data_IF_675498741485
#
_entry.id   IF_675498741485
#
_cell.length_a   1.000
_cell.length_b   1.000
_cell.length_c   1.000
_cell.angle_alpha   90.00
_cell.angle_beta   90.00
_cell.angle_gamma   90.00
#
_symmetry.space_group_name_H-M   'P 1'
#
loop_
_entity.id
_entity.type
_entity.pdbx_description
1 polymer ?
#
# COMPACT_ATOMS: atom_id res chain seq x y z
N UNK A 1 3.22 -3.12 21.69
CA UNK A 1 3.15 -3.17 21.36
C UNK A 1 3.96 -3.01 20.20
N UNK A 2 4.43 -2.93 20.86
CA UNK A 2 4.92 -1.91 19.52
C UNK A 2 4.48 -2.87 18.68
N UNK A 3 4.13 -2.22 17.93
CA UNK A 3 3.66 -2.53 16.67
C UNK A 3 4.19 -3.19 15.77
N UNK A 4 4.15 -5.24 15.79
CA UNK A 4 4.68 -5.84 15.13
C UNK A 4 4.52 -5.48 13.41
N UNK A 5 3.34 -4.97 13.07
CA UNK A 5 3.39 -4.79 11.89
C UNK A 5 4.21 -3.77 11.13
N UNK A 6 4.42 -2.61 12.30
CA UNK A 6 5.43 -1.57 11.67
C UNK A 6 6.99 -2.16 11.34
N UNK A 7 7.49 -3.47 11.60
CA UNK A 7 9.03 -3.84 11.52
C UNK A 7 9.56 -3.34 10.12
N UNK A 8 8.26 -4.32 9.04
CA UNK A 8 9.00 -4.55 7.63
C UNK A 8 8.31 -3.63 6.64
N UNK A 9 7.66 -2.67 7.17
CA UNK A 9 7.02 -2.03 6.71
C UNK A 9 7.06 -0.43 6.54
N UNK A 10 7.13 0.12 5.68
CA UNK A 10 7.54 1.88 5.48
C UNK A 10 6.54 2.36 6.68
N UNK A 11 7.22 3.66 7.60
CA UNK A 11 6.96 3.81 8.44
C UNK A 11 6.26 5.03 8.29
N UNK A 12 5.16 5.07 8.67
CA UNK A 12 4.73 6.61 7.89
C UNK A 12 4.96 7.66 8.72
N UNK A 13 5.32 8.63 8.56
CA UNK A 13 6.09 9.90 9.56
C UNK A 13 5.15 10.16 10.35
N UNK A 14 3.78 10.17 10.34
CA UNK A 14 2.89 11.00 11.17
C UNK A 14 0.76 10.64 10.93
N UNK A 15 0.08 10.75 11.86
CA UNK A 15 -1.17 9.89 11.77
C UNK A 15 -1.65 10.47 10.55
N UNK A 16 -1.49 12.51 10.26
CA UNK A 16 -1.91 12.63 8.93
C UNK A 16 -1.88 12.10 7.83
N UNK A 17 -0.84 11.78 7.75
CA UNK A 17 -0.29 11.07 6.26
C UNK A 17 -0.60 9.75 6.12
N UNK A 18 -0.92 8.97 7.84
CA UNK A 18 -1.30 7.73 7.30
C UNK A 18 -3.27 7.99 6.99
N UNK A 19 -3.37 8.76 7.70
CA UNK A 19 -4.64 9.24 7.22
C UNK A 19 -5.21 9.17 5.86
N UNK A 20 -4.22 10.25 5.34
CA UNK A 20 -4.23 10.43 3.82
C UNK A 20 -3.99 9.22 2.72
N UNK A 21 -3.16 8.52 3.24
CA UNK A 21 -3.08 7.09 2.45
C UNK A 21 -4.29 6.64 2.48
N UNK A 22 -4.80 6.17 3.02
CA UNK A 22 -6.15 5.14 3.98
C UNK A 22 -7.01 6.12 2.73
N UNK A 23 -7.28 7.26 2.70
CA UNK A 23 -8.27 8.04 1.93
C UNK A 23 -7.80 7.23 0.15
N UNK A 24 -6.49 8.06 0.38
CA UNK A 24 -6.01 7.54 -1.15
C UNK A 24 -6.44 6.65 -1.62
N UNK A 25 -6.50 5.16 -0.77
CA UNK A 25 -6.30 3.85 -1.37
C UNK A 25 -7.72 3.42 -1.54
N UNK A 26 -8.79 4.22 -0.27
CA UNK A 26 -10.01 3.86 -0.86
C UNK A 26 -10.54 4.69 -1.69
N UNK A 27 -10.02 5.67 -2.20
CA UNK A 27 -10.43 6.16 -3.65
C UNK A 27 -10.11 5.05 -4.39
N UNK A 28 -9.20 4.74 -4.51
CA UNK A 28 -8.51 3.99 -5.81
C UNK A 28 -9.51 2.57 -5.77
N UNK A 29 -9.41 2.19 -4.55
CA UNK A 29 -10.80 0.89 -4.52
C UNK A 29 -12.36 1.30 -5.55
N UNK A 30 -12.18 2.79 -4.80
CA UNK A 30 -13.88 2.69 -5.12
C UNK A 30 -13.84 3.00 -7.17
N UNK A 31 -12.81 3.16 -7.74
CA UNK A 31 -12.66 3.12 -8.94
C UNK A 31 -12.40 2.00 -9.87
N UNK A 32 -12.46 0.23 -9.05
CA UNK A 32 -12.88 -0.57 -9.51
C UNK A 32 -11.92 -0.99 -10.50
N UNK A 33 -12.48 -1.31 -11.59
CA UNK A 33 -11.64 -2.29 -12.47
C UNK A 33 -10.77 -1.26 -13.13
N UNK A 34 -11.06 -0.07 -13.23
CA UNK A 34 -10.49 1.13 -13.84
C UNK A 34 -8.32 0.43 -13.57
N UNK A 35 -8.24 0.25 -11.88
CA UNK A 35 -7.27 0.44 -11.46
C UNK A 35 -6.84 -0.84 -10.88
N UNK A 36 -6.11 -1.76 -10.85
CA UNK A 36 -5.71 -3.22 -10.46
C UNK A 36 -5.84 -2.88 -8.50
N UNK A 37 -6.29 -1.74 -8.19
CA UNK A 37 -6.23 -1.70 -6.63
C UNK A 37 -7.24 -2.57 -6.45
N UNK A 38 -8.55 -2.72 -6.32
CA UNK A 38 -9.38 -3.04 -6.02
C UNK A 38 -9.10 -4.76 -6.15
N UNK A 39 -8.55 -5.15 -7.32
CA UNK A 39 -8.20 -6.64 -7.16
C UNK A 39 -7.53 -6.93 -6.56
N UNK A 40 -6.55 -6.31 -6.12
CA UNK A 40 -5.58 -6.55 -5.35
C UNK A 40 -5.73 -6.59 -3.84
N UNK A 41 -6.81 -5.45 -3.52
CA UNK A 41 -7.53 -5.61 -2.36
C UNK A 41 -8.40 -6.95 -2.38
N UNK A 42 -9.34 -7.32 -2.55
CA UNK A 42 -10.19 -8.93 -3.04
C UNK A 42 -9.18 -10.04 -2.98
N UNK A 43 -8.14 -9.64 -3.72
CA UNK A 43 -6.97 -11.13 -3.50
C UNK A 43 -6.66 -11.12 -2.07
N UNK A 44 -6.11 -9.86 -1.80
CA UNK A 44 -5.35 -10.07 -0.51
C UNK A 44 -6.64 -10.67 0.78
N UNK A 45 -7.80 -10.25 0.52
CA UNK A 45 -8.73 -10.36 1.83
C UNK A 45 -9.16 -11.98 1.50
N UNK A 46 -8.43 -12.45 -0.05
CA UNK A 46 -9.18 -14.04 -0.01
C UNK A 46 -8.20 -14.98 0.24
N UNK A 47 -6.56 -14.01 0.88
CA UNK A 47 -5.74 -14.80 0.69
C UNK A 47 -5.94 -14.71 2.72
N UNK A 48 -6.85 -14.59 3.24
CA UNK A 48 -7.35 -14.42 4.36
C UNK A 48 -6.45 -13.12 5.75
N UNK A 49 -6.11 -11.86 4.86
CA UNK A 49 -6.22 -10.64 5.59
C UNK A 49 -7.58 -9.94 6.00
N UNK A 50 -7.82 -9.55 7.22
CA UNK A 50 -8.77 -8.82 7.09
C UNK A 50 -8.63 -7.29 6.11
N UNK A 51 -9.66 -7.07 5.74
CA UNK A 51 -9.95 -5.35 5.09
C UNK A 51 -8.74 -4.11 5.43
N UNK A 52 -9.05 -4.23 6.75
CA UNK A 52 -8.63 -2.94 7.18
C UNK A 52 -6.58 -3.49 6.92
N UNK A 53 -6.21 -4.61 7.12
CA UNK A 53 -5.02 -5.16 7.07
C UNK A 53 -4.49 -4.99 5.61
N UNK A 54 -5.34 -5.31 4.61
CA UNK A 54 -5.42 -5.50 3.65
C UNK A 54 -5.31 -3.63 2.57
N UNK A 55 -5.76 -2.85 3.26
CA UNK A 55 -5.43 -1.29 3.09
C UNK A 55 -4.25 -1.29 3.45
N UNK A 56 -4.21 -1.58 4.76
CA UNK A 56 -2.66 -1.03 5.40
C UNK A 56 -1.81 -1.48 4.29
N UNK A 57 -1.96 -2.77 3.75
CA UNK A 57 -0.71 -3.49 3.22
C UNK A 57 -0.33 -2.89 1.58
N UNK A 58 -1.54 -2.41 0.92
CA UNK A 58 -1.89 -1.75 0.14
C UNK A 58 -1.09 -0.07 0.03
N UNK A 59 -1.44 0.63 1.36
CA UNK A 59 -0.67 1.78 1.61
C UNK A 59 0.64 1.91 1.69
N UNK A 60 0.96 0.67 2.25
CA UNK A 60 2.67 0.62 2.71
C UNK A 60 3.42 0.83 1.34
N UNK A 61 2.48 0.15 0.46
CA UNK A 61 3.45 0.03 -1.34
C UNK A 61 3.17 1.29 -1.87
N UNK A 62 1.79 2.06 -1.52
CA UNK A 62 1.68 3.62 -2.04
C UNK A 62 3.12 4.20 -1.51
N UNK A 63 2.92 4.13 -0.60
CA UNK A 63 4.02 5.25 0.76
C UNK A 63 5.15 5.26 -0.28
N UNK A 64 5.50 3.91 -0.24
CA UNK A 64 6.98 3.07 -1.00
C UNK A 64 7.15 3.95 -2.00
N UNK A 65 5.94 4.23 -3.14
CA UNK A 65 6.42 4.73 -3.98
C UNK A 65 6.26 6.30 -4.32
N UNK A 66 5.57 6.49 -3.11
CA UNK A 66 5.37 8.55 -2.97
C UNK A 66 6.55 8.58 -2.30
N UNK A 67 7.21 8.17 -1.71
CA UNK A 67 8.71 8.78 -1.26
C UNK A 67 9.76 8.72 -2.16
N UNK A 68 9.63 7.56 -2.77
CA UNK A 68 10.98 7.29 -3.88
C UNK A 68 10.87 8.45 -4.85
N UNK A 69 9.46 8.95 -5.30
CA UNK A 69 9.44 10.07 -5.96
C UNK A 69 10.08 11.26 -5.14
N UNK A 70 9.57 11.65 -3.94
CA UNK A 70 9.60 12.65 -3.36
C UNK A 70 11.46 12.60 -2.97
N UNK A 71 12.08 11.78 -3.50
CA UNK A 71 13.47 11.40 -3.26
C UNK A 71 13.94 12.32 -4.39
N UNK A 72 12.94 11.55 -5.32
CA UNK A 72 13.65 12.00 -7.21
C UNK A 72 14.05 13.71 -7.38
N UNK A 73 12.98 14.00 -6.27
CA UNK A 73 13.01 15.82 -6.99
C UNK A 73 12.13 16.26 -7.33
N UNK A 74 11.99 18.19 -8.07
CA UNK A 74 10.95 18.09 -8.62
C UNK A 74 10.78 17.43 -9.90
N UNK A 75 11.57 16.36 -10.52
CA UNK A 75 11.27 15.72 -11.78
C UNK A 75 10.71 14.70 -11.12
N UNK A 76 10.51 14.22 -9.97
CA UNK A 76 10.13 12.87 -9.30
C UNK A 76 8.57 12.77 -9.75
N UNK A 77 8.06 11.91 -9.87
CA UNK A 77 6.56 10.99 -10.11
C UNK A 77 6.62 9.61 -9.52
N UNK A 78 5.33 9.47 -9.14
CA UNK A 78 4.97 8.14 -8.52
C UNK A 78 4.93 7.36 -10.25
N UNK A 79 5.43 6.23 -10.42
CA UNK A 79 5.64 5.83 -11.21
C UNK A 79 4.54 4.63 -10.82
N UNK A 80 3.47 4.80 -11.51
CA UNK A 80 1.79 4.04 -11.50
C UNK A 80 1.85 2.79 -11.92
N UNK A 81 2.81 2.45 -13.41
CA UNK A 81 3.33 0.84 -13.46
C UNK A 81 4.14 0.12 -12.13
N UNK A 82 4.76 0.75 -11.96
CA UNK A 82 6.02 -0.01 -10.80
C UNK A 82 4.96 0.05 -9.87
N UNK A 83 4.08 0.37 -8.93
CA UNK A 83 3.42 0.61 -7.86
C UNK A 83 2.42 -0.32 -8.34
N UNK A 84 1.66 -0.65 -9.56
CA UNK A 84 0.73 -1.93 -9.29
C UNK A 84 1.86 -3.27 -10.15
N UNK A 85 2.55 -3.39 -10.52
CA UNK A 85 3.73 -4.40 -10.35
C UNK A 85 4.10 -4.87 -8.92
N UNK A 86 3.93 -3.72 -8.01
CA UNK A 86 4.63 -4.02 -6.39
C UNK A 86 3.43 -4.97 -6.20
N UNK A 87 1.94 -4.47 -5.84
CA UNK A 87 0.77 -4.54 -5.84
C UNK A 87 0.47 -6.29 -5.99
N UNK A 88 1.35 -6.38 -7.13
CA UNK A 88 0.69 -8.27 -7.76
C UNK A 88 1.86 -9.12 -7.04
N UNK A 89 3.20 -8.28 -6.92
CA UNK A 89 3.96 -9.16 -5.66
C UNK A 89 3.75 -9.21 -4.02
N UNK A 90 2.82 -8.47 -3.93
CA UNK A 90 2.04 -8.52 -2.47
C UNK A 90 1.17 -9.52 -2.12
N UNK A 91 1.42 -10.17 -0.68
CA UNK A 91 0.64 -11.32 -0.50
C UNK A 91 0.66 -11.35 0.81
N UNK A 92 -0.82 -11.96 1.47
CA UNK A 92 -0.89 -11.96 2.83
C UNK A 92 0.08 -12.64 3.66
N UNK A 93 0.63 -13.61 2.94
CA UNK A 93 2.01 -14.86 3.84
C UNK A 93 3.63 -13.46 3.94
N UNK A 94 3.73 -12.64 2.87
CA UNK A 94 4.39 -11.49 2.92
C UNK A 94 4.35 -11.01 3.81
N UNK A 95 3.41 -10.27 3.83
CA UNK A 95 2.77 -8.93 4.66
C UNK A 95 2.79 -9.41 6.31
N UNK A 96 2.50 -10.65 6.58
CA UNK A 96 2.36 -11.50 7.56
C UNK A 96 3.88 -11.59 8.44
N UNK A 97 4.54 -11.93 7.22
CA UNK A 97 6.21 -12.78 7.58
C UNK A 97 7.04 -11.48 7.56
N UNK A 98 6.70 -10.24 7.66
CA UNK A 98 7.43 -8.76 7.63
C UNK A 98 8.62 -8.33 6.48
N UNK A 99 8.31 -9.69 5.67
CA UNK A 99 9.64 -9.52 4.59
C UNK A 99 8.86 -8.54 3.27
#
# INVERSE_FOLDING_TARGET
>A
MADHHDRARVRLPNPQLHAVLHLVVENQVALGAEIPVAAALRRLVGEGLARHDALHAIGSVLAEHMFGALKAGPQGEVDNQAYYAALQKLSAKRWRSGA
#
